data_IF_378333784235
#
_entry.id   IF_378333784235
#
_cell.length_a   1.000
_cell.length_b   1.000
_cell.length_c   1.000
_cell.angle_alpha   90.00
_cell.angle_beta   90.00
_cell.angle_gamma   90.00
#
_symmetry.space_group_name_H-M   'P 1'
#
loop_
_entity.id
_entity.type
_entity.pdbx_description
1 polymer ?
#
# COMPACT_ATOMS: atom_id res chain seq x y z
N UNK A 1 14.52 3.72 -8.31
CA UNK A 1 12.80 3.32 -8.15
C UNK A 1 12.04 3.22 -9.54
N UNK A 2 11.03 2.06 -8.98
CA UNK A 2 10.07 2.11 -10.03
C UNK A 2 9.01 3.34 -10.33
N UNK A 3 8.80 3.49 -11.18
CA UNK A 3 7.13 4.46 -11.84
C UNK A 3 6.11 3.64 -10.75
N UNK A 4 5.63 4.47 -9.72
CA UNK A 4 4.15 4.50 -9.98
C UNK A 4 3.38 4.56 -10.22
N UNK A 5 2.48 3.68 -10.85
CA UNK A 5 1.32 4.57 -11.70
C UNK A 5 -0.03 3.93 -11.78
N UNK A 6 -0.96 3.93 -11.50
CA UNK A 6 -2.71 3.52 -11.99
C UNK A 6 -2.27 2.69 -12.80
N UNK A 7 -2.50 1.33 -13.12
CA UNK A 7 -3.35 0.65 -14.12
C UNK A 7 -4.59 0.33 -14.30
N UNK A 8 -4.97 0.29 -15.62
CA UNK A 8 -6.16 0.34 -16.25
C UNK A 8 -6.18 -1.06 -16.62
N UNK A 9 -7.80 -1.28 -16.94
CA UNK A 9 -7.77 -3.05 -17.90
C UNK A 9 -7.04 -2.67 -18.88
N UNK A 10 -7.11 -1.85 -19.93
CA UNK A 10 -6.34 -1.50 -21.16
C UNK A 10 -4.73 -1.78 -21.10
N UNK A 11 -3.80 -0.97 -20.27
CA UNK A 11 -2.91 -0.91 -19.70
C UNK A 11 -2.49 -2.27 -19.40
N UNK A 12 -3.23 -2.89 -18.65
CA UNK A 12 -2.69 -3.95 -18.19
C UNK A 12 -2.83 -5.44 -19.15
N UNK A 13 -3.85 -4.73 -20.09
CA UNK A 13 -3.97 -5.86 -21.59
C UNK A 13 -2.65 -5.90 -22.15
N UNK A 14 -1.95 -4.67 -22.91
CA UNK A 14 -1.09 -4.30 -23.22
C UNK A 14 0.10 -4.84 -22.76
N UNK A 15 0.49 -4.68 -20.91
CA UNK A 15 1.76 -5.18 -21.17
C UNK A 15 1.58 -6.81 -20.67
N UNK A 16 0.32 -7.37 -20.43
CA UNK A 16 0.38 -8.71 -20.80
C UNK A 16 0.75 -9.39 -21.69
N UNK A 17 0.22 -8.74 -22.94
CA UNK A 17 0.91 -9.03 -24.22
C UNK A 17 2.21 -8.85 -25.35
N UNK A 18 2.63 -7.86 -24.26
CA UNK A 18 4.17 -7.99 -24.61
C UNK A 18 5.13 -8.98 -23.96
N UNK A 19 4.73 -8.93 -22.86
CA UNK A 19 5.19 -9.89 -21.59
C UNK A 19 5.01 -11.20 -21.85
N UNK A 20 3.39 -11.95 -22.45
CA UNK A 20 3.32 -13.00 -22.58
C UNK A 20 4.12 -13.69 -24.15
N UNK A 21 4.27 -12.67 -24.85
CA UNK A 21 4.72 -12.72 -26.06
C UNK A 21 6.62 -13.00 -26.09
N UNK A 22 6.99 -12.29 -25.15
CA UNK A 22 8.93 -12.43 -25.05
C UNK A 22 8.92 -13.88 -23.62
N UNK A 23 7.67 -14.63 -23.05
CA UNK A 23 7.62 -15.56 -22.35
C UNK A 23 7.46 -16.51 -23.61
N UNK A 24 7.05 -16.47 -24.73
CA UNK A 24 6.30 -17.87 -25.28
C UNK A 24 4.94 -17.96 -25.08
N UNK A 25 4.05 -16.84 -24.83
CA UNK A 25 2.37 -17.48 -24.64
C UNK A 25 1.93 -18.59 -23.40
N UNK A 26 2.85 -18.30 -22.23
CA UNK A 26 2.39 -19.39 -21.20
C UNK A 26 1.37 -19.31 -21.04
N UNK A 27 0.50 -20.31 -20.09
CA UNK A 27 -0.77 -20.50 -19.41
C UNK A 27 -0.52 -18.87 -18.21
N UNK A 28 -1.38 -18.55 -18.62
CA UNK A 28 -1.40 -17.42 -17.54
C UNK A 28 -2.85 -17.75 -16.39
N UNK A 29 -2.63 -17.07 -15.21
CA UNK A 29 -3.81 -17.22 -14.18
C UNK A 29 -3.74 -16.26 -13.92
N UNK A 30 -5.23 -15.33 -13.84
CA UNK A 30 -5.54 -14.41 -13.27
C UNK A 30 -6.19 -14.18 -12.27
N UNK A 31 -5.84 -13.76 -11.33
CA UNK A 31 -6.41 -14.00 -10.03
C UNK A 31 -6.56 -12.55 -9.09
N UNK A 32 -7.48 -12.83 -8.37
CA UNK A 32 -7.62 -11.34 -7.29
C UNK A 32 -7.19 -11.72 -5.57
N UNK A 33 -6.77 -10.53 -5.33
CA UNK A 33 -6.25 -11.06 -4.06
C UNK A 33 -7.59 -10.61 -2.50
N UNK A 34 -7.77 -11.59 -1.37
CA UNK A 34 -8.81 -11.39 -0.57
C UNK A 34 -8.35 -11.60 0.75
N UNK A 35 -8.12 -10.51 1.09
CA UNK A 35 -7.66 -10.59 3.07
C UNK A 35 -8.99 -11.39 3.66
N UNK A 36 -8.35 -12.26 4.09
CA UNK A 36 -9.13 -13.03 5.51
C UNK A 36 -9.42 -12.09 6.60
N UNK A 37 -10.37 -11.58 6.84
CA UNK A 37 -10.82 -10.61 8.67
C UNK A 37 -10.48 -11.52 9.66
N UNK A 38 -9.83 -10.84 10.66
CA UNK A 38 -8.87 -11.68 11.55
C UNK A 38 -10.53 -12.46 12.72
N UNK A 39 -11.85 -11.80 12.16
CA UNK A 39 -13.13 -12.60 12.91
C UNK A 39 -13.47 -13.87 12.27
N UNK A 40 -12.90 -14.05 10.84
CA UNK A 40 -13.37 -14.90 10.10
C UNK A 40 -12.50 -16.66 10.28
N UNK A 41 -13.25 -17.50 9.91
CA UNK A 41 -12.28 -18.49 9.50
C UNK A 41 -12.09 -18.50 7.88
N UNK A 42 -10.78 -19.11 7.23
CA UNK A 42 -10.73 -19.40 6.10
C UNK A 42 -11.41 -19.87 5.27
N UNK A 43 -12.28 -21.28 6.15
CA UNK A 43 -13.53 -22.23 5.54
C UNK A 43 -14.95 -21.16 5.61
N UNK A 44 -15.08 -20.17 6.42
CA UNK A 44 -15.80 -19.43 6.51
C UNK A 44 -15.83 -18.38 4.71
N UNK A 45 -14.44 -17.33 4.43
CA UNK A 45 -14.52 -16.97 3.27
C UNK A 45 -14.31 -17.78 2.55
N UNK A 46 -13.89 -18.99 2.39
CA UNK A 46 -14.00 -20.32 1.04
C UNK A 46 -15.59 -20.34 0.94
N UNK A 47 -16.43 -20.67 1.72
CA UNK A 47 -17.97 -20.55 1.72
C UNK A 47 -18.25 -19.58 1.31
N UNK A 48 -18.29 -18.28 1.42
CA UNK A 48 -18.86 -17.14 0.72
C UNK A 48 -18.39 -17.13 -0.66
N UNK A 49 -17.21 -17.37 -0.75
CA UNK A 49 -16.46 -17.68 -2.18
C UNK A 49 -17.22 -18.26 -2.95
N UNK A 50 -17.38 -19.47 -2.63
CA UNK A 50 -18.17 -20.74 -3.43
C UNK A 50 -19.29 -19.87 -3.47
N UNK A 51 -20.20 -19.38 -2.49
CA UNK A 51 -21.73 -18.80 -2.87
C UNK A 51 -21.60 -17.84 -4.43
N UNK A 52 -20.65 -17.42 -4.17
CA UNK A 52 -20.01 -16.31 -5.63
C UNK A 52 -19.77 -16.91 -7.02
N UNK A 53 -19.77 -18.54 -7.03
CA UNK A 53 -18.55 -18.89 -7.93
C UNK A 53 -17.68 -19.47 -8.04
N UNK A 54 -17.00 -18.78 -6.81
CA UNK A 54 -15.37 -18.69 -7.03
C UNK A 54 -14.89 -19.94 -5.91
N UNK A 55 -14.22 -21.08 -6.66
CA UNK A 55 -14.74 -22.80 -5.95
C UNK A 55 -12.76 -22.61 -5.93
N UNK A 56 -11.73 -22.10 -6.25
CA UNK A 56 -10.23 -22.50 -6.55
C UNK A 56 -9.55 -20.70 -6.32
N UNK A 57 -9.36 -21.45 -5.40
CA UNK A 57 -7.74 -20.58 -4.87
C UNK A 57 -6.61 -21.28 -5.21
N UNK A 58 -5.62 -20.11 -5.86
CA UNK A 58 -4.31 -20.30 -6.41
C UNK A 58 -3.03 -20.21 -5.10
N UNK A 59 -3.00 -19.69 -4.56
CA UNK A 59 -1.70 -19.19 -3.56
C UNK A 59 -2.37 -18.46 -2.59
N UNK A 60 -1.65 -18.73 -1.35
CA UNK A 60 -1.88 -18.76 -0.18
C UNK A 60 -1.02 -17.40 0.80
N UNK A 61 -0.92 -16.26 0.60
CA UNK A 61 0.04 -15.56 1.38
C UNK A 61 -0.02 -15.07 2.77
N UNK A 62 0.74 -14.95 3.06
CA UNK A 62 0.82 -14.07 4.63
C UNK A 62 1.09 -12.90 4.75
N UNK A 63 0.33 -12.05 4.81
CA UNK A 63 1.01 -10.60 4.90
C UNK A 63 0.87 -9.95 6.05
N UNK A 64 2.04 -9.06 6.56
CA UNK A 64 2.08 -8.07 7.48
C UNK A 64 1.49 -6.93 6.98
N UNK A 65 0.43 -6.25 7.07
CA UNK A 65 0.30 -4.61 6.88
C UNK A 65 1.34 -3.63 7.33
N UNK A 66 2.32 -3.49 5.90
CA UNK A 66 2.82 -2.39 6.35
C UNK A 66 2.16 -1.09 6.13
N UNK A 67 2.62 -0.32 6.98
CA UNK A 67 1.01 0.74 7.62
C UNK A 67 1.61 2.03 6.27
N UNK A 68 0.53 2.07 5.75
CA UNK A 68 0.87 3.68 4.69
C UNK A 68 1.70 4.37 5.10
N UNK A 69 2.26 4.92 4.36
CA UNK A 69 2.99 6.64 4.10
C UNK A 69 2.59 7.43 4.79
N UNK A 70 0.91 7.72 4.57
CA UNK A 70 0.30 8.44 5.77
C UNK A 70 0.08 8.34 7.18
N UNK A 71 0.40 6.98 7.44
CA UNK A 71 0.21 6.76 8.81
C UNK A 71 1.37 7.17 9.88
N UNK A 72 2.74 7.33 9.22
CA UNK A 72 3.52 7.80 10.07
C UNK A 72 3.33 9.57 10.69
N UNK A 73 2.73 10.22 10.30
CA UNK A 73 2.12 11.64 10.13
C UNK A 73 1.28 12.06 11.53
N UNK A 74 0.78 11.28 12.01
CA UNK A 74 -0.46 11.14 12.93
C UNK A 74 -0.31 10.93 14.36
N UNK A 75 0.63 11.75 14.63
CA UNK A 75 1.05 11.58 16.35
C UNK A 75 0.60 13.25 17.17
N UNK A 76 -0.27 12.82 17.66
CA UNK A 76 -1.07 14.07 18.64
C UNK A 76 -1.83 15.17 18.19
N UNK A 77 -3.07 14.51 18.17
CA UNK A 77 -3.96 15.41 18.44
C UNK A 77 -4.65 14.88 19.81
N UNK A 78 -4.48 15.09 20.97
CA UNK A 78 -5.45 14.47 22.39
C UNK A 78 -6.81 14.97 21.92
N UNK A 79 -7.81 14.67 21.56
CA UNK A 79 -9.36 14.78 21.64
C UNK A 79 -10.45 14.14 20.70
N UNK A 80 -10.06 12.77 20.10
CA UNK A 80 -11.14 12.47 19.09
C UNK A 80 -11.56 11.38 19.51
N UNK A 81 -12.80 10.73 20.10
CA UNK A 81 -13.30 9.52 20.29
C UNK A 81 -12.49 8.17 19.44
N UNK A 82 -12.04 7.95 20.29
CA UNK A 82 -11.47 6.05 19.54
C UNK A 82 -12.65 5.49 18.72
N UNK A 83 -12.14 6.16 17.50
CA UNK A 83 -12.74 4.95 16.17
C UNK A 83 -12.12 3.57 16.58
N UNK A 84 -12.59 2.91 15.88
CA UNK A 84 -12.69 0.75 16.03
C UNK A 84 -11.51 0.54 14.46
N UNK A 85 -10.92 2.25 14.08
CA UNK A 85 -9.79 1.56 12.90
C UNK A 85 -8.03 1.68 13.22
N UNK A 86 -8.24 2.23 14.54
CA UNK A 86 -6.53 1.89 15.14
C UNK A 86 -6.12 0.88 15.74
N UNK A 87 -6.48 -0.63 15.59
CA UNK A 87 -6.19 -1.78 15.98
C UNK A 87 -5.33 -2.38 14.90
N UNK A 88 -6.13 -2.97 13.77
CA UNK A 88 -5.43 -3.54 12.80
C UNK A 88 -4.18 -3.28 12.25
N UNK A 89 -3.60 -2.28 12.84
CA UNK A 89 -1.66 -2.41 12.28
C UNK A 89 -1.03 -3.06 12.99
N UNK A 90 -0.94 -4.35 12.72
CA UNK A 90 0.31 -5.09 13.16
C UNK A 90 0.32 -6.69 12.96
N UNK A 91 -1.43 -6.95 13.25
CA UNK A 91 -1.77 -8.48 12.58
C UNK A 91 -1.52 -9.15 11.41
N UNK A 92 -1.00 -10.45 11.33
CA UNK A 92 -0.57 -10.78 10.28
C UNK A 92 -2.04 -11.42 9.52
N UNK A 93 -2.02 -10.84 8.49
CA UNK A 93 -3.42 -11.49 7.60
C UNK A 93 -2.97 -12.20 6.52
N UNK A 94 -3.97 -13.46 6.39
CA UNK A 94 -3.77 -14.43 5.10
C UNK A 94 -4.32 -13.88 4.10
N UNK A 95 -3.88 -14.08 3.02
CA UNK A 95 -4.43 -13.24 1.64
C UNK A 95 -4.61 -14.29 0.73
N UNK A 96 -5.71 -14.79 0.61
CA UNK A 96 -6.16 -15.63 -0.60
C UNK A 96 -6.11 -15.35 -1.87
N UNK A 97 -5.15 -15.73 -3.16
CA UNK A 97 -5.34 -15.35 -4.51
C UNK A 97 -6.45 -16.20 -4.98
N UNK A 98 -7.29 -15.76 -5.50
CA UNK A 98 -8.66 -16.23 -5.85
C UNK A 98 -8.42 -16.59 -7.40
N UNK A 99 -8.64 -17.56 -7.62
CA UNK A 99 -8.60 -17.42 -9.42
C UNK A 99 -9.99 -16.85 -10.41
N UNK A 100 -9.77 -16.08 -11.01
CA UNK A 100 -10.37 -15.15 -11.79
C UNK A 100 -11.06 -15.97 -13.07
N UNK A 101 -9.82 -16.46 -13.80
CA UNK A 101 -9.90 -17.24 -15.10
C UNK A 101 -8.10 -17.67 -15.47
N UNK A 102 -8.05 -18.09 -16.13
CA UNK A 102 -7.07 -19.36 -16.57
C UNK A 102 -7.01 -19.57 -18.34
N UNK A 103 -6.19 -18.68 -18.86
CA UNK A 103 -5.67 -18.70 -20.50
C UNK A 103 -4.51 -18.50 -21.01
N UNK A 104 -4.19 -18.88 -22.42
CA UNK A 104 -3.24 -18.50 -23.14
C UNK A 104 -3.35 -17.22 -23.97
N UNK A 105 -2.58 -15.99 -24.11
CA UNK A 105 -2.96 -14.80 -24.25
C UNK A 105 -2.81 -15.08 -25.89
N UNK A 106 -2.41 -15.59 -27.12
CA UNK A 106 -2.76 -15.30 -28.44
C UNK A 106 -3.66 -16.18 -28.64
N UNK A 107 -4.04 -17.26 -27.65
CA UNK A 107 -5.82 -17.77 -28.21
C UNK A 107 -6.99 -17.54 -27.66
N UNK A 108 -7.25 -16.19 -26.69
CA UNK A 108 -8.05 -16.05 -26.29
C UNK A 108 -8.53 -14.66 -26.78
N UNK A 109 -9.85 -14.35 -26.95
CA UNK A 109 -10.12 -12.96 -27.70
C UNK A 109 -10.15 -11.78 -26.34
N UNK A 110 -10.16 -10.84 -26.88
CA UNK A 110 -9.59 -9.32 -26.24
C UNK A 110 -11.09 -9.46 -25.19
N UNK A 111 -11.95 -9.34 -26.04
CA UNK A 111 -13.19 -8.87 -25.05
C UNK A 111 -13.39 -9.97 -23.68
N UNK A 112 -12.28 -11.47 -23.63
CA UNK A 112 -12.95 -12.39 -22.21
C UNK A 112 -11.76 -12.10 -21.48
N UNK A 113 -10.27 -11.80 -22.08
CA UNK A 113 -9.26 -10.91 -21.02
C UNK A 113 -9.62 -9.59 -20.45
N UNK A 114 -10.25 -8.82 -21.09
CA UNK A 114 -11.24 -7.58 -20.49
C UNK A 114 -11.63 -7.66 -19.58
N UNK A 115 -12.85 -8.75 -19.68
CA UNK A 115 -13.62 -8.64 -18.96
C UNK A 115 -12.96 -9.30 -17.29
N UNK A 116 -12.19 -10.50 -17.60
CA UNK A 116 -11.29 -11.39 -16.76
C UNK A 116 -10.87 -10.10 -15.66
N UNK A 117 -9.98 -8.96 -16.31
CA UNK A 117 -9.10 -8.34 -15.61
C UNK A 117 -9.81 -7.06 -15.12
N UNK A 118 -11.23 -6.52 -15.60
CA UNK A 118 -12.22 -5.88 -14.81
C UNK A 118 -12.75 -6.25 -13.48
N UNK A 119 -12.82 -7.60 -13.61
CA UNK A 119 -13.70 -8.43 -12.99
C UNK A 119 -12.57 -8.54 -11.55
N UNK A 120 -11.33 -9.15 -11.75
CA UNK A 120 -10.38 -9.39 -10.51
C UNK A 120 -10.04 -7.97 -10.51
N UNK A 121 -9.12 -6.42 -10.94
CA UNK A 121 -9.47 -5.17 -10.37
C UNK A 121 -10.54 -5.20 -9.47
N UNK A 122 -11.98 -5.22 -9.86
CA UNK A 122 -13.36 -5.18 -8.90
C UNK A 122 -13.55 -5.63 -7.60
N UNK A 123 -13.07 -7.14 -7.54
CA UNK A 123 -13.43 -8.32 -6.75
C UNK A 123 -11.91 -8.07 -5.73
N UNK A 124 -11.13 -7.81 -6.49
CA UNK A 124 -9.41 -7.64 -5.15
C UNK A 124 -9.00 -6.15 -4.78
N UNK A 125 -10.60 -5.38 -4.60
CA UNK A 125 -10.52 -4.44 -4.36
C UNK A 125 -9.10 -3.20 -4.74
N UNK A 126 -9.12 -3.44 -6.53
CA UNK A 126 -8.04 -2.77 -6.82
C UNK A 126 -6.84 -3.22 -7.17
N UNK A 127 -6.67 -4.66 -6.47
CA UNK A 127 -5.51 -5.45 -6.82
C UNK A 127 -5.63 -6.73 -7.65
N UNK A 128 -4.68 -6.83 -8.73
CA UNK A 128 -4.89 -8.15 -9.52
C UNK A 128 -3.46 -8.71 -9.29
N UNK A 129 -2.90 -10.58 -9.70
CA UNK A 129 -2.11 -10.53 -9.87
C UNK A 129 -2.07 -11.76 -10.93
N UNK A 130 -1.15 -11.72 -11.74
CA UNK A 130 -1.27 -12.76 -12.73
C UNK A 130 -0.20 -13.98 -12.63
N UNK A 131 -0.09 -14.95 -12.31
CA UNK A 131 0.52 -16.24 -12.45
C UNK A 131 0.61 -16.64 -13.42
N UNK A 132 1.87 -17.00 -13.89
CA UNK A 132 2.80 -17.17 -15.13
C UNK A 132 2.89 -18.32 -14.74
N UNK A 133 2.39 -19.57 -15.73
CA UNK A 133 2.86 -21.20 -15.71
C UNK A 133 3.68 -21.69 -16.08
N UNK A 134 5.14 -22.11 -15.60
CA UNK A 134 5.77 -22.61 -16.42
C UNK A 134 5.22 -24.54 -16.98
N UNK A 135 5.84 -25.16 -17.51
CA UNK A 135 5.70 -26.38 -18.40
C UNK A 135 5.27 -27.25 -17.22
N UNK A 136 5.87 -27.46 -16.35
CA UNK A 136 5.39 -28.52 -15.27
C UNK A 136 4.34 -27.93 -14.75
N UNK A 137 3.68 -27.21 -14.55
CA UNK A 137 2.84 -26.46 -14.29
C UNK A 137 2.99 -25.55 -12.40
N UNK A 138 4.01 -25.79 -12.46
CA UNK A 138 4.56 -24.66 -11.26
C UNK A 138 4.34 -23.37 -11.76
N UNK A 139 4.49 -22.53 -10.42
CA UNK A 139 4.70 -20.51 -10.69
C UNK A 139 5.87 -20.31 -11.38
N UNK A 140 6.12 -20.10 -12.21
CA UNK A 140 7.72 -19.30 -12.64
C UNK A 140 7.54 -17.90 -12.56
N UNK A 141 6.57 -17.04 -12.76
CA UNK A 141 6.80 -15.30 -12.22
C UNK A 141 5.33 -15.00 -11.99
N UNK A 142 5.02 -13.51 -11.08
CA UNK A 142 4.30 -13.13 -10.80
C UNK A 142 4.15 -12.13 -11.47
N UNK A 143 2.81 -11.26 -12.22
CA UNK A 143 3.05 -9.73 -12.67
C UNK A 143 1.84 -9.52 -11.40
N UNK A 144 1.86 -8.17 -10.87
CA UNK A 144 1.07 -7.62 -9.62
C UNK A 144 0.90 -6.40 -10.55
N UNK A 145 -0.47 -6.27 -10.66
CA UNK A 145 -1.19 -4.69 -11.00
C UNK A 145 -1.96 -4.28 -9.96
N UNK A 146 -1.76 -2.59 -10.17
CA UNK A 146 -2.92 -1.88 -9.45
C UNK A 146 -4.10 -0.78 -10.39
N UNK A 147 -5.02 -0.65 -9.77
CA UNK A 147 -5.62 0.60 -10.26
C UNK A 147 -5.33 1.47 -9.34
N UNK A 148 -4.49 1.63 -8.47
CA UNK A 148 -4.16 2.05 -7.00
C UNK A 148 -3.15 2.76 -7.18
N UNK A 149 -2.45 4.06 -6.89
CA UNK A 149 -1.14 4.67 -6.65
C UNK A 149 -0.24 3.27 -5.45
N UNK A 150 0.23 2.60 -6.04
CA UNK A 150 0.62 1.46 -5.49
C UNK A 150 1.53 0.31 -6.16
N UNK A 151 2.86 0.50 -4.88
CA UNK A 151 4.23 -0.38 -5.46
C UNK A 151 4.16 -1.70 -5.46
N UNK A 152 3.81 -2.40 -6.36
CA UNK A 152 3.88 -3.88 -6.33
C UNK A 152 5.10 -4.74 -5.64
N UNK A 153 6.41 -4.10 -5.52
CA UNK A 153 7.62 -4.64 -4.93
C UNK A 153 7.87 -4.74 -4.27
N UNK A 154 7.22 -3.21 -3.41
CA UNK A 154 7.78 -2.73 -2.04
C UNK A 154 6.18 -3.19 -1.35
N UNK A 155 4.74 -3.16 -1.90
CA UNK A 155 3.81 -3.39 -1.19
C UNK A 155 3.28 -1.90 -0.42
N UNK A 156 3.83 -1.18 -1.14
CA UNK A 156 3.34 0.24 -0.17
C UNK A 156 2.21 1.01 -0.99
N UNK A 157 1.31 1.68 -0.44
CA UNK A 157 0.44 2.41 -1.21
C UNK A 157 0.52 3.92 -1.02
N UNK A 158 0.33 4.23 -2.23
CA UNK A 158 0.48 5.83 -1.86
C UNK A 158 -0.73 6.40 -2.22
N UNK A 159 -1.48 7.61 -1.32
CA UNK A 159 -2.23 8.72 -1.06
C UNK A 159 -2.38 9.19 -2.14
N UNK A 160 -3.51 9.64 -3.43
CA UNK A 160 -3.62 10.74 -3.98
C UNK A 160 -3.22 12.04 -3.61
N UNK A 161 -2.25 12.83 -4.62
CA UNK A 161 -2.18 13.93 -3.79
C UNK A 161 -3.25 15.02 -3.86
N UNK A 162 -3.61 15.81 -2.78
CA UNK A 162 -4.72 16.80 -2.56
C UNK A 162 -3.37 17.95 -2.72
N UNK A 163 -4.49 19.04 -3.06
CA UNK A 163 -3.94 20.37 -3.01
C UNK A 163 -3.65 20.68 -2.09
N UNK A 164 -3.87 19.96 -0.79
CA UNK A 164 -3.71 20.62 0.64
C UNK A 164 -2.25 19.54 1.23
N UNK A 165 -2.17 18.52 0.59
CA UNK A 165 -0.50 17.95 0.47
C UNK A 165 0.46 18.82 0.22
N UNK A 166 -0.05 19.98 -0.84
CA UNK A 166 1.00 20.62 -1.00
C UNK A 166 1.21 22.32 -0.81
N UNK A 167 0.34 22.38 0.63
CA UNK A 167 0.35 23.56 1.69
C UNK A 167 0.83 23.50 2.53
N UNK A 168 1.50 24.72 2.70
CA UNK A 168 2.37 24.55 4.17
C UNK A 168 1.67 24.94 5.43
N UNK A 169 0.19 25.61 5.19
CA UNK A 169 -0.79 25.56 6.32
C UNK A 169 -1.61 24.83 6.38
N UNK A 170 -1.43 23.55 5.81
CA UNK A 170 -2.55 22.37 5.95
C UNK A 170 -1.49 21.53 6.36
N UNK A 171 -2.17 20.79 7.93
CA UNK A 171 -1.45 19.60 8.65
C UNK A 171 -1.04 18.66 7.41
N UNK A 172 -1.69 18.37 6.41
CA UNK A 172 -1.29 17.38 5.76
C UNK A 172 0.41 17.83 4.53
N UNK A 173 0.08 19.08 4.49
CA UNK A 173 1.66 19.33 3.58
C UNK A 173 2.38 19.97 4.45
N UNK A 174 2.27 20.65 5.78
CA UNK A 174 3.41 21.07 6.91
C UNK A 174 4.06 20.00 6.92
N UNK A 175 5.23 20.75 6.92
CA UNK A 175 6.73 19.97 7.13
C UNK A 175 6.52 19.54 8.95
N UNK A 176 6.78 18.34 9.25
CA UNK A 176 6.48 17.54 10.79
C UNK A 176 7.04 18.54 11.48
N UNK A 177 8.55 18.93 11.38
CA UNK A 177 9.41 19.64 12.31
C UNK A 177 9.23 20.94 12.80
N UNK A 178 8.63 21.89 11.48
CA UNK A 178 8.46 23.46 11.93
C UNK A 178 7.09 23.76 11.48
N UNK A 179 6.00 22.50 11.63
CA UNK A 179 4.48 22.91 11.35
C UNK A 179 4.34 23.54 10.36
N UNK A 180 5.13 23.88 9.41
CA UNK A 180 4.79 25.12 7.84
C UNK A 180 5.23 26.69 8.25
N UNK A 181 5.92 26.97 9.82
CA UNK A 181 6.64 27.90 9.99
C UNK A 181 7.79 28.06 9.37
N UNK A 182 8.66 27.39 9.05
CA UNK A 182 9.83 27.25 8.13
C UNK A 182 11.00 27.77 9.19
N UNK A 183 10.73 27.35 10.52
CA UNK A 183 12.06 27.44 11.39
C UNK A 183 10.57 26.56 12.72
N UNK A 184 12.29 26.11 13.49
CA UNK A 184 11.81 25.22 14.89
C UNK A 184 11.88 25.96 15.64
N UNK A 185 11.21 26.54 16.44
CA UNK A 185 11.11 27.30 17.81
C UNK A 185 11.53 26.27 19.26
N UNK A 186 12.33 26.83 19.43
CA UNK A 186 13.79 26.40 20.70
C UNK A 186 13.96 26.71 21.79
N UNK A 187 14.69 26.41 22.39
CA UNK A 187 15.55 27.05 23.59
C UNK A 187 17.32 27.63 23.03
N UNK A 188 17.19 28.56 22.65
CA UNK A 188 18.87 29.06 22.13
C UNK A 188 19.37 28.68 23.31
N UNK A 189 20.13 28.20 24.14
CA UNK A 189 21.11 27.54 24.94
C UNK A 189 22.10 28.63 24.83
N UNK A 190 23.06 29.07 23.87
CA UNK A 190 24.04 30.48 23.79
C UNK A 190 23.55 31.78 24.18
N UNK A 191 21.95 32.14 23.79
CA UNK A 191 21.60 33.17 24.64
C UNK A 191 21.06 32.88 26.01
N UNK A 192 20.89 31.92 26.46
CA UNK A 192 20.26 31.50 27.97
C UNK A 192 22.15 31.20 28.60
N UNK A 193 22.81 30.68 28.43
CA UNK A 193 24.12 30.38 28.65
C UNK A 193 25.47 30.42 28.10
N UNK A 194 25.35 32.66 27.93
CA UNK A 194 26.12 32.78 26.91
C UNK A 194 27.96 32.44 27.56
N UNK A 195 28.13 31.93 28.55
CA UNK A 195 29.48 31.83 29.16
C UNK A 195 29.08 30.52 29.81
N UNK A 196 29.91 29.53 29.44
CA UNK A 196 29.32 28.00 30.34
C UNK A 196 30.68 28.00 31.33
N UNK A 197 31.88 29.01 31.64
CA UNK A 197 32.64 28.98 32.69
C UNK A 197 32.02 29.53 34.08
N UNK A 198 30.61 30.20 33.65
CA UNK A 198 29.95 30.47 35.16
C UNK A 198 29.72 29.78 35.60
N UNK A 199 29.85 30.03 37.05
CA UNK A 199 28.56 29.15 38.33
C UNK A 199 26.87 29.70 38.16
N UNK A 200 26.42 29.40 38.49
CA UNK A 200 25.00 29.70 38.39
C UNK A 200 24.99 30.87 39.59
N UNK A 201 25.92 30.87 40.48
CA UNK A 201 25.81 32.54 41.26
C UNK A 201 26.34 33.45 40.89
N UNK A 202 27.23 33.17 39.86
CA UNK A 202 27.99 34.54 38.86
C UNK A 202 27.61 34.71 37.88
N UNK A 203 25.95 34.18 37.97
CA UNK A 203 25.24 34.41 37.10
C UNK A 203 25.41 33.57 35.28
N UNK A 204 25.12 32.61 35.60
CA UNK A 204 25.07 31.27 34.02
C UNK A 204 24.41 31.85 33.31
N UNK A 205 23.04 32.08 33.80
CA UNK A 205 22.11 31.82 32.97
C UNK A 205 21.47 33.32 33.15
N UNK A 206 21.56 33.80 31.89
CA UNK A 206 21.08 35.01 31.79
C UNK A 206 19.79 35.79 32.03
N UNK A 207 18.89 35.11 31.70
CA UNK A 207 17.61 35.01 32.27
C UNK A 207 17.17 35.36 33.73
N UNK A 208 17.64 34.51 34.36
CA UNK A 208 17.81 35.42 36.15
C UNK A 208 18.66 36.23 36.62
N UNK A 209 19.25 36.66 36.13
CA UNK A 209 20.32 37.81 36.33
C UNK A 209 19.64 39.34 35.74
N UNK A 210 18.57 39.79 35.71
CA UNK A 210 18.05 40.76 35.67
C UNK A 210 17.24 41.36 36.31
#
# INVERSE_FOLDING_TARGET
GKVVRRDTPDSIYHSLAERAAVAGDPRLVVTFPIAVPANFTEDEVRGFLEQQGYTRVHAEETAVPRATAAAKGAKAAKGAKKGKAAKDAGEERRILHVIQDRFRFAGTERERVMEALDTALRMGAGHLAVYVMDAEGGDAEIWKYSDRLHCADCNIEYTDPLPSSFSFNSPLGACESCRGFGRVIGIDFGLVIPDENKTLLEGAIKPWTT
#
